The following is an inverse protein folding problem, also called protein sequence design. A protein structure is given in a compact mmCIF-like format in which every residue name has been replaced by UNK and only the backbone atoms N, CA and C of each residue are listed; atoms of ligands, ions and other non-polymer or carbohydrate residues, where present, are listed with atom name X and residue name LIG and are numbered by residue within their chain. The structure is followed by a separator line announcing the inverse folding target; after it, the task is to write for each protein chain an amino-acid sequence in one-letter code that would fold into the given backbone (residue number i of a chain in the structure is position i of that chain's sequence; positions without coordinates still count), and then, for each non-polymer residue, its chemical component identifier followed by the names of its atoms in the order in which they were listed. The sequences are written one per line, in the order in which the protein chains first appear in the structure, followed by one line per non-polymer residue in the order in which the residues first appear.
data_IF_566292327573
#
_entry.id   IF_566292327573
#
_cell.length_a   1.000
_cell.length_b   1.000
_cell.length_c   1.000
_cell.angle_alpha   90.00
_cell.angle_beta   90.00
_cell.angle_gamma   90.00
#
_symmetry.space_group_name_H-M   'P 1'
#
loop_
_entity.id
_entity.type
_entity.pdbx_description
1 polymer ?
#
# COMPACT_ATOMS: atom_id res chain seq x y z
N UNK A 1 -31.59 46.98 20.63
CA UNK A 1 -31.58 46.03 19.28
C UNK A 1 -29.38 46.13 19.26
N UNK A 2 -29.34 44.66 19.38
CA UNK A 2 -27.91 44.71 19.29
C UNK A 2 -27.84 44.29 18.08
N UNK A 3 -26.68 44.69 17.45
CA UNK A 3 -25.69 44.31 16.05
C UNK A 3 -24.86 42.95 16.31
N UNK A 4 -25.44 41.88 15.94
CA UNK A 4 -24.07 40.89 15.77
C UNK A 4 -23.26 41.25 15.01
N UNK A 5 -22.34 41.31 15.27
CA UNK A 5 -21.18 41.40 13.96
C UNK A 5 -20.46 39.83 13.75
N UNK A 6 -21.45 39.26 12.41
CA UNK A 6 -20.49 38.18 11.77
C UNK A 6 -19.15 38.38 11.32
N UNK A 7 -18.78 37.54 12.38
CA UNK A 7 -17.35 37.06 11.87
C UNK A 7 -17.25 36.07 10.74
N UNK A 8 -16.38 37.24 9.34
CA UNK A 8 -15.86 36.77 8.17
C UNK A 8 -15.43 35.34 8.35
N UNK A 9 -15.71 34.26 8.13
CA UNK A 9 -14.79 32.90 8.25
C UNK A 9 -14.15 33.05 7.20
N UNK A 10 -13.09 33.54 7.25
CA UNK A 10 -11.79 33.45 5.93
C UNK A 10 -11.18 31.94 5.64
N UNK A 11 -12.04 31.77 4.28
CA UNK A 11 -11.73 30.47 3.34
C UNK A 11 -9.86 30.67 3.38
N UNK A 12 -9.13 30.15 3.93
CA UNK A 12 -7.84 29.47 4.20
C UNK A 12 -7.53 28.71 2.77
N UNK A 13 -7.74 29.43 1.38
CA UNK A 13 -7.78 28.14 0.30
C UNK A 13 -6.94 27.29 0.76
N UNK A 14 -7.26 25.64 0.63
CA UNK A 14 -6.53 24.62 1.68
C UNK A 14 -5.20 24.39 0.11
N UNK A 15 -4.34 24.22 1.26
CA UNK A 15 -2.64 24.36 0.43
C UNK A 15 -2.62 22.67 0.10
N UNK A 16 -3.59 21.62 1.26
CA UNK A 16 -2.91 20.45 1.47
C UNK A 16 -3.73 19.46 -0.20
N UNK A 17 -2.39 19.12 -0.33
CA UNK A 17 -2.72 17.92 -1.45
C UNK A 17 -3.09 16.42 -1.44
N UNK A 18 -3.38 16.15 -0.17
CA UNK A 18 -3.77 14.95 0.50
C UNK A 18 -4.83 14.84 1.60
N UNK A 19 -5.99 13.69 1.78
CA UNK A 19 -6.89 14.11 2.55
C UNK A 19 -6.08 14.11 4.00
N UNK A 20 -6.64 14.41 5.28
CA UNK A 20 -5.76 13.99 6.60
C UNK A 20 -7.07 12.94 7.16
N UNK A 21 -6.85 11.90 7.77
CA UNK A 21 -8.18 11.44 8.60
C UNK A 21 -7.97 11.90 9.86
N UNK A 22 -8.72 12.57 10.85
CA UNK A 22 -8.88 12.63 12.23
C UNK A 22 -8.61 11.81 13.05
N UNK A 23 -7.83 11.27 13.71
CA UNK A 23 -7.82 9.71 14.73
C UNK A 23 -6.56 9.92 15.38
N UNK A 24 -6.86 9.28 16.75
CA UNK A 24 -6.21 9.74 17.76
C UNK A 24 -5.58 8.06 18.19
N UNK A 25 -4.70 7.58 18.33
CA UNK A 25 -3.78 6.34 17.77
C UNK A 25 -2.66 6.60 18.81
N UNK A 26 -2.05 6.15 19.96
CA UNK A 26 -0.65 5.93 20.78
C UNK A 26 0.59 5.56 19.74
N UNK A 27 1.37 6.60 19.75
CA UNK A 27 2.31 6.23 18.42
C UNK A 27 3.59 6.26 19.51
N UNK A 28 4.97 5.96 18.64
CA UNK A 28 5.79 5.52 19.04
C UNK A 28 7.44 6.91 18.41
N UNK A 29 7.91 7.64 19.15
CA UNK A 29 8.74 8.13 18.32
C UNK A 29 10.51 7.87 18.64
N UNK A 30 11.21 7.72 17.54
CA UNK A 30 12.42 7.16 17.84
C UNK A 30 13.08 8.09 17.55
N UNK A 31 13.83 9.09 18.76
CA UNK A 31 14.83 10.63 18.43
C UNK A 31 15.99 9.85 18.46
N UNK A 32 16.91 10.35 17.02
CA UNK A 32 18.35 10.48 17.26
C UNK A 32 19.14 10.66 18.62
N UNK A 33 20.07 9.54 18.95
CA UNK A 33 21.16 10.27 20.50
C UNK A 33 19.51 9.95 21.95
N UNK A 34 18.50 9.42 21.68
CA UNK A 34 18.02 9.43 22.62
C UNK A 34 17.05 7.98 22.97
N UNK A 35 17.97 6.90 24.12
CA UNK A 35 17.60 5.51 23.87
C UNK A 35 16.20 4.85 23.91
N UNK A 36 15.23 5.92 24.49
CA UNK A 36 13.92 5.64 24.75
C UNK A 36 13.15 6.37 23.93
N UNK A 37 12.02 5.32 23.66
CA UNK A 37 11.24 6.66 22.56
C UNK A 37 10.69 7.07 23.28
N UNK A 38 10.36 8.15 22.61
CA UNK A 38 9.26 9.16 22.92
C UNK A 38 7.40 8.59 22.80
N UNK A 39 6.74 8.79 23.92
CA UNK A 39 4.98 8.28 23.80
C UNK A 39 4.11 9.80 22.28
N UNK A 40 3.24 9.79 22.12
CA UNK A 40 2.94 10.82 21.35
C UNK A 40 1.51 10.22 21.01
N UNK A 41 0.35 10.87 20.90
CA UNK A 41 -0.90 10.68 20.08
C UNK A 41 -0.98 11.48 19.04
N UNK A 42 -1.49 10.94 18.19
CA UNK A 42 -1.70 11.11 16.65
C UNK A 42 -3.18 11.86 17.39
N UNK A 43 -3.14 13.08 15.95
CA UNK A 43 -4.47 14.26 15.77
C UNK A 43 -4.77 13.52 14.53
N UNK A 44 -4.15 13.97 13.38
CA UNK A 44 -4.23 13.79 12.52
C UNK A 44 -3.11 12.74 11.80
N UNK A 45 -3.41 11.70 10.41
CA UNK A 45 -3.11 11.03 10.05
C UNK A 45 -3.26 11.03 8.44
N UNK A 46 -2.25 11.46 7.36
CA UNK A 46 -2.21 11.22 5.92
C UNK A 46 -1.27 10.66 5.01
N UNK A 47 -1.45 10.42 3.69
CA UNK A 47 0.09 9.65 3.06
C UNK A 47 1.06 10.54 3.58
N UNK A 48 0.81 11.73 3.33
CA UNK A 48 2.13 12.58 3.45
C UNK A 48 2.83 12.72 5.12
N UNK A 49 2.32 12.45 6.07
CA UNK A 49 2.72 12.88 7.73
C UNK A 49 1.48 12.83 8.36
N UNK A 50 2.19 12.98 9.67
CA UNK A 50 1.02 13.44 10.57
C UNK A 50 1.03 14.29 11.91
N UNK A 51 0.32 14.65 12.30
CA UNK A 51 0.25 15.57 12.98
C UNK A 51 0.31 14.70 14.86
N UNK A 52 1.16 15.03 15.17
CA UNK A 52 0.72 14.51 17.00
C UNK A 52 0.36 15.54 17.86
N UNK A 53 0.16 15.02 19.14
CA UNK A 53 0.06 15.63 20.46
C UNK A 53 1.18 14.99 21.33
N UNK A 54 2.21 15.44 22.26
CA UNK A 54 2.99 15.57 22.93
C UNK A 54 2.74 15.72 24.49
N UNK A 55 3.13 15.43 25.50
CA UNK A 55 2.88 15.92 26.83
C UNK A 55 3.91 17.30 27.18
N UNK A 56 5.14 16.79 26.52
CA UNK A 56 6.71 17.23 27.14
C UNK A 56 7.41 17.90 25.06
N UNK A 57 7.66 18.81 25.46
CA UNK A 57 8.20 18.93 24.32
C UNK A 57 9.28 18.28 23.59
N UNK A 58 9.77 17.93 22.26
CA UNK A 58 11.43 17.27 21.65
C UNK A 58 12.05 18.03 22.01
N UNK A 59 13.35 17.30 22.38
CA UNK A 59 14.27 18.32 22.59
C UNK A 59 14.76 19.13 21.43
N UNK A 60 15.62 20.07 21.43
CA UNK A 60 16.37 21.06 20.72
C UNK A 60 17.04 20.21 19.55
N UNK A 61 16.69 21.20 18.35
CA UNK A 61 17.00 21.04 17.11
C UNK A 61 16.97 19.16 16.77
N UNK A 62 15.63 18.73 16.67
CA UNK A 62 15.42 17.19 16.20
C UNK A 62 15.19 18.00 15.28
N UNK A 63 15.49 17.15 13.81
CA UNK A 63 15.24 17.93 12.26
C UNK A 63 14.45 16.45 11.71
N UNK A 64 14.94 15.42 12.31
CA UNK A 64 14.78 14.40 12.05
C UNK A 64 14.19 12.78 12.77
N UNK A 65 13.21 12.24 12.50
CA UNK A 65 12.86 11.44 13.56
C UNK A 65 12.14 10.07 13.21
N UNK A 66 12.27 9.03 13.74
CA UNK A 66 11.20 7.76 13.37
C UNK A 66 10.05 7.39 13.92
N UNK A 67 9.03 7.60 13.22
CA UNK A 67 7.85 7.14 13.73
C UNK A 67 7.34 6.03 13.96
N UNK A 68 6.72 4.82 14.63
CA UNK A 68 6.10 4.04 14.81
C UNK A 68 4.47 3.77 14.78
N UNK A 69 4.08 3.66 13.99
CA UNK A 69 2.29 3.30 13.96
C UNK A 69 2.25 1.79 14.20
N UNK A 70 1.52 1.95 15.08
CA UNK A 70 0.69 0.75 15.67
C UNK A 70 0.41 -0.14 13.76
N UNK A 71 0.41 -1.19 14.00
CA UNK A 71 -0.14 -2.35 13.25
C UNK A 71 -0.59 -3.84 13.17
N UNK A 72 -1.33 -4.14 12.97
CA UNK A 72 -2.18 -5.80 13.30
C UNK A 72 -0.52 -6.46 14.09
N UNK A 73 -0.80 -7.39 15.31
CA UNK A 73 -0.36 -8.39 15.96
C UNK A 73 0.82 -7.98 16.33
N UNK A 74 1.15 -7.25 16.94
CA UNK A 74 2.52 -6.48 17.53
C UNK A 74 2.96 -5.27 16.36
N UNK A 75 3.08 -5.17 15.12
CA UNK A 75 3.49 -5.33 14.31
C UNK A 75 3.58 -3.36 14.06
N UNK A 76 4.56 -2.99 13.45
CA UNK A 76 4.67 -1.53 13.35
C UNK A 76 4.70 -0.71 11.59
N UNK A 77 4.68 0.02 11.80
CA UNK A 77 4.42 1.16 10.56
C UNK A 77 5.57 1.97 10.81
N UNK A 78 6.94 1.76 10.41
CA UNK A 78 8.28 2.63 10.60
C UNK A 78 8.49 3.40 9.55
N UNK A 79 8.13 4.95 9.65
CA UNK A 79 8.45 6.01 8.80
C UNK A 79 9.50 6.94 9.13
N UNK A 80 10.63 7.39 8.72
CA UNK A 80 11.25 8.39 8.90
C UNK A 80 10.76 9.65 8.67
N UNK A 81 10.52 10.31 9.38
CA UNK A 81 9.97 11.83 9.73
C UNK A 81 11.19 12.97 9.81
N UNK A 82 10.78 14.13 8.97
CA UNK A 82 11.18 15.56 9.11
C UNK A 82 10.32 16.18 9.79
N UNK A 83 10.35 16.77 11.08
CA UNK A 83 10.07 17.62 11.78
C UNK A 83 9.27 18.57 11.21
N UNK A 84 8.51 19.62 10.65
CA UNK A 84 8.03 20.83 10.21
C UNK A 84 7.81 21.36 10.77
N UNK A 85 7.04 21.79 12.03
CA UNK A 85 6.77 22.66 13.17
C UNK A 85 6.42 22.05 14.81
N UNK A 86 6.70 22.66 15.89
CA UNK A 86 6.54 22.60 16.58
C UNK A 86 5.38 23.67 17.09
N UNK A 87 4.55 23.54 17.95
CA UNK A 87 3.88 24.61 18.80
C UNK A 87 3.16 24.11 19.81
N UNK A 88 3.73 25.29 21.32
CA UNK A 88 3.11 24.76 22.54
C UNK A 88 1.19 24.82 22.58
N UNK A 89 0.93 24.19 23.02
CA UNK A 89 -0.82 24.37 23.46
C UNK A 89 -1.12 25.26 24.89
N UNK A 90 -2.29 25.85 24.37
CA UNK A 90 -2.63 26.77 25.09
C UNK A 90 -3.18 26.28 26.95
N UNK A 91 -3.92 24.31 26.75
CA UNK A 91 -4.10 23.95 27.66
C UNK A 91 -2.78 22.78 28.04
N UNK A 92 -1.60 23.02 27.76
CA UNK A 92 -0.51 22.36 28.16
C UNK A 92 0.03 21.36 26.78
N UNK A 93 1.00 21.16 26.78
CA UNK A 93 1.50 19.89 25.70
C UNK A 93 1.94 20.86 24.35
N UNK A 94 1.88 19.90 23.78
CA UNK A 94 2.82 20.68 22.32
C UNK A 94 1.47 19.53 21.07
N UNK A 95 1.82 19.98 19.89
CA UNK A 95 1.39 19.95 18.34
C UNK A 95 2.77 19.92 17.48
N UNK A 96 3.02 18.18 17.30
CA UNK A 96 4.21 18.51 16.00
C UNK A 96 3.72 17.94 14.93
N UNK A 97 4.13 18.45 13.93
CA UNK A 97 3.90 18.43 12.59
C UNK A 97 5.22 17.87 11.87
N UNK A 98 4.78 16.28 11.52
CA UNK A 98 5.37 15.68 10.72
C UNK A 98 5.37 15.14 9.54
N UNK A 99 6.41 15.19 8.75
CA UNK A 99 6.09 14.96 6.83
C UNK A 99 7.18 13.79 6.86
N UNK A 100 6.78 12.38 6.11
CA UNK A 100 7.20 11.31 6.28
C UNK A 100 8.24 11.80 4.65
N UNK A 101 9.65 10.71 5.22
CA UNK A 101 11.21 11.50 4.15
C UNK A 101 10.88 9.81 3.69
N UNK A 102 10.80 8.89 4.34
CA UNK A 102 11.32 7.69 4.10
C UNK A 102 10.42 6.66 4.80
N UNK A 103 9.88 5.69 3.70
CA UNK A 103 9.05 4.42 4.26
C UNK A 103 9.56 3.16 3.56
N UNK A 104 9.42 2.27 4.36
CA UNK A 104 9.77 0.97 3.40
C UNK A 104 8.81 0.44 2.46
N UNK A 105 9.25 -0.24 1.30
CA UNK A 105 7.63 -0.58 0.58
C UNK A 105 6.75 -1.07 1.60
N UNK A 106 6.75 -2.38 2.25
CA UNK A 106 6.15 -3.02 3.28
C UNK A 106 5.50 -1.82 4.15
N UNK A 107 5.92 -0.96 4.65
CA UNK A 107 5.64 0.00 5.34
C UNK A 107 4.73 1.32 4.14
N UNK A 108 4.81 1.10 3.60
CA UNK A 108 3.96 2.06 2.21
C UNK A 108 2.53 0.93 1.86
N UNK A 109 2.85 0.09 1.99
CA UNK A 109 1.03 -0.72 1.65
C UNK A 109 0.58 -0.97 3.06
N UNK A 110 1.41 -1.35 3.87
CA UNK A 110 0.43 -1.23 5.32
C UNK A 110 0.31 0.21 5.48
N UNK A 111 0.48 1.48 5.23
CA UNK A 111 0.27 2.50 5.68
C UNK A 111 -1.36 3.11 4.47
N UNK A 112 -0.82 2.69 3.03
CA UNK A 112 -2.40 2.70 2.83
C UNK A 112 -3.07 1.91 2.59
N UNK A 113 -3.17 0.53 3.00
CA UNK A 113 -4.26 -0.11 3.76
C UNK A 113 -4.64 0.52 4.95
N UNK A 114 -3.80 0.52 5.72
CA UNK A 114 -4.21 1.53 7.18
C UNK A 114 -5.27 3.15 6.66
N UNK A 115 -4.51 3.68 5.44
CA UNK A 115 -5.41 4.63 5.26
C UNK A 115 -6.84 4.54 4.59
N UNK A 116 -7.07 3.64 3.78
CA UNK A 116 -8.01 3.17 3.12
C UNK A 116 -9.04 2.26 4.27
N UNK A 117 -8.45 2.01 5.11
CA UNK A 117 -9.19 0.69 6.41
C UNK A 117 -10.26 2.50 7.01
N UNK A 118 -9.16 3.40 7.47
CA UNK A 118 -9.75 4.29 8.43
C UNK A 118 -10.48 5.50 7.54
N UNK A 119 -10.41 5.97 6.19
CA UNK A 119 -11.46 6.32 5.11
C UNK A 119 -12.20 5.40 4.38
N UNK A 120 -13.35 4.55 4.81
CA UNK A 120 -14.16 4.00 4.16
C UNK A 120 -14.84 5.11 3.16
N UNK A 121 -13.96 4.82 1.75
CA UNK A 121 -15.07 5.79 0.90
C UNK A 121 -15.98 5.25 0.24
N UNK A 122 -17.02 5.59 0.20
CA UNK A 122 -17.94 5.80 -0.63
C UNK A 122 -17.53 5.49 -1.55
N UNK A 123 -18.19 4.80 -2.79
CA UNK A 123 -17.27 4.74 -3.95
C UNK A 123 -17.82 5.38 -5.18
N UNK A 124 -18.00 6.45 -4.86
CA UNK A 124 -18.48 7.59 -5.18
C UNK A 124 -17.82 8.31 -5.40
N UNK A 125 -16.32 8.56 -5.71
CA UNK A 125 -15.44 9.98 -5.98
C UNK A 125 -15.78 10.59 -7.36
N UNK A 126 -16.73 11.41 -7.49
CA UNK A 126 -16.90 12.63 -8.30
C UNK A 126 -18.10 13.41 -7.62
N UNK A 127 -18.07 14.29 -6.54
CA UNK A 127 -18.75 15.92 -6.55
C UNK A 127 -18.44 16.88 -5.70
N UNK A 128 -18.29 15.59 -4.36
CA UNK A 128 -17.93 16.72 -3.53
C UNK A 128 -16.14 17.01 -2.92
N UNK A 129 -15.86 17.95 -2.74
CA UNK A 129 -14.35 18.57 -2.95
C UNK A 129 -13.66 18.22 -1.93
N UNK A 130 -13.98 16.53 -1.55
CA UNK A 130 -12.61 15.46 -0.72
C UNK A 130 -11.65 15.37 -1.44
N UNK A 131 -10.24 16.16 -0.77
CA UNK A 131 -9.28 15.80 -0.86
C UNK A 131 -8.91 13.94 -1.31
N UNK A 132 -8.54 13.72 -2.75
CA UNK A 132 -8.06 12.06 -2.48
C UNK A 132 -6.99 11.63 -0.86
N UNK A 133 -7.13 10.46 -0.78
CA UNK A 133 -6.43 10.02 0.21
C UNK A 133 -5.06 9.86 -0.25
N UNK A 134 -4.52 9.38 -1.40
CA UNK A 134 -3.62 10.11 -2.18
C UNK A 134 -3.73 10.15 -3.46
N UNK A 135 -2.73 10.47 -4.26
CA UNK A 135 -2.66 10.57 -5.66
C UNK A 135 -1.87 9.68 -6.42
N UNK A 136 -2.67 8.60 -7.12
CA UNK A 136 -1.67 7.31 -7.90
C UNK A 136 -1.48 8.34 -9.64
N UNK A 137 0.05 7.67 -9.85
CA UNK A 137 0.42 8.15 -10.92
C UNK A 137 0.68 6.82 -12.07
N UNK A 138 -0.27 6.53 -12.82
CA UNK A 138 -0.31 5.30 -13.12
C UNK A 138 0.96 5.25 -14.61
N UNK A 139 1.80 4.48 -14.85
CA UNK A 139 2.47 4.35 -16.28
C UNK A 139 2.59 2.77 -16.42
N UNK A 140 1.91 2.97 -18.01
CA UNK A 140 2.06 1.41 -18.73
C UNK A 140 3.35 1.36 -19.23
N UNK A 141 4.17 -0.36 -19.46
CA UNK A 141 4.68 -0.14 -20.12
C UNK A 141 4.60 -1.26 -20.51
N UNK A 142 5.04 -1.57 -21.97
CA UNK A 142 4.67 -2.43 -23.29
C UNK A 142 5.16 -3.34 -23.45
N UNK A 143 6.84 -3.25 -22.98
CA UNK A 143 7.89 -4.50 -23.17
C UNK A 143 8.43 -4.56 -22.17
N UNK A 144 9.70 -5.69 -22.47
CA UNK A 144 10.55 -5.87 -20.59
C UNK A 144 11.86 -4.53 -21.47
N UNK A 145 12.29 -4.49 -22.12
CA UNK A 145 13.10 -3.42 -22.47
C UNK A 145 12.49 -1.77 -21.97
N UNK A 146 11.81 -1.60 -22.38
CA UNK A 146 11.03 -0.31 -21.48
C UNK A 146 10.90 -0.23 -19.65
N UNK A 147 10.28 -1.32 -19.64
CA UNK A 147 10.34 -1.81 -17.95
C UNK A 147 12.13 -2.01 -17.43
N UNK A 148 12.91 -2.17 -17.82
CA UNK A 148 14.43 -1.98 -17.55
C UNK A 148 14.76 -1.26 -17.53
N UNK A 149 14.53 0.10 -18.76
CA UNK A 149 14.97 1.45 -18.59
C UNK A 149 14.46 2.26 -17.74
N UNK A 150 13.06 2.31 -17.20
CA UNK A 150 12.44 2.59 -16.23
C UNK A 150 13.08 2.29 -14.74
N UNK A 151 13.31 0.58 -14.73
CA UNK A 151 14.27 0.43 -13.07
C UNK A 151 15.38 1.15 -12.99
N UNK A 152 16.34 1.05 -14.31
CA UNK A 152 17.50 1.80 -14.48
C UNK A 152 17.39 3.07 -13.92
N UNK A 153 16.75 4.19 -14.36
CA UNK A 153 16.22 5.76 -13.99
C UNK A 153 15.45 4.95 -12.10
N UNK A 154 14.77 4.58 -11.86
CA UNK A 154 14.74 4.74 -10.18
C UNK A 154 15.92 4.58 -9.61
N UNK A 155 17.02 3.00 -9.92
CA UNK A 155 18.32 2.92 -9.32
C UNK A 155 18.85 4.33 -9.34
N UNK A 156 18.53 4.82 -10.03
CA UNK A 156 19.38 6.38 -9.80
C UNK A 156 18.78 7.55 -9.31
N UNK A 157 17.96 6.72 -8.32
CA UNK A 157 17.07 7.41 -7.55
C UNK A 157 16.24 8.89 -7.94
N UNK A 158 16.22 8.72 -9.60
CA UNK A 158 15.42 9.61 -10.30
C UNK A 158 14.51 9.28 -11.40
N UNK A 159 13.35 9.77 -11.36
CA UNK A 159 12.07 9.03 -12.64
C UNK A 159 11.95 10.46 -12.87
N UNK A 160 11.55 10.39 -14.15
CA UNK A 160 11.17 11.56 -15.10
C UNK A 160 9.64 10.91 -16.38
N UNK A 161 8.56 11.45 -16.02
CA UNK A 161 7.87 11.03 -16.59
C UNK A 161 6.75 12.86 -16.96
N UNK A 162 6.30 12.15 -18.36
CA UNK A 162 5.25 13.37 -19.01
C UNK A 162 3.71 13.04 -18.83
N UNK A 163 3.00 13.97 -18.24
CA UNK A 163 1.30 14.04 -17.89
C UNK A 163 1.15 14.74 -18.59
N UNK A 164 -0.95 14.86 -18.55
CA UNK A 164 -1.38 15.64 -19.06
C UNK A 164 -2.01 16.81 -17.71
N UNK A 165 -1.61 16.44 -16.62
CA UNK A 165 -2.19 17.10 -15.31
C UNK A 165 -1.13 17.51 -14.58
N UNK A 166 -1.64 18.47 -13.69
CA UNK A 166 -0.42 19.42 -13.18
C UNK A 166 -0.28 18.78 -11.84
N UNK A 167 0.86 18.73 -11.26
CA UNK A 167 1.49 18.00 -9.98
C UNK A 167 1.46 19.33 -9.17
N UNK A 168 1.99 19.77 -8.06
CA UNK A 168 2.90 20.49 -6.80
C UNK A 168 3.91 19.94 -6.49
N UNK A 169 4.97 20.97 -6.54
CA UNK A 169 6.25 20.25 -6.27
C UNK A 169 6.11 20.07 -4.84
N UNK A 170 6.76 18.61 -4.33
CA UNK A 170 6.71 18.49 -2.84
C UNK A 170 5.61 17.56 -2.47
N UNK A 171 4.82 17.74 -3.56
CA UNK A 171 3.42 16.25 -3.65
C UNK A 171 4.13 15.15 -3.49
N UNK A 172 4.01 14.36 -2.35
CA UNK A 172 3.72 12.84 -2.35
C UNK A 172 3.07 11.96 -3.19
N UNK A 173 3.40 11.01 -3.82
CA UNK A 173 2.16 9.98 -5.09
C UNK A 173 2.33 9.07 -4.71
N UNK A 174 1.31 8.13 -5.04
CA UNK A 174 1.80 6.64 -5.53
C UNK A 174 1.87 6.46 -6.83
N UNK A 175 3.34 5.85 -7.25
CA UNK A 175 3.57 5.60 -8.84
C UNK A 175 3.39 3.71 -9.20
N UNK A 176 2.79 4.12 -9.94
CA UNK A 176 2.46 2.52 -10.26
C UNK A 176 2.73 2.17 -11.76
N UNK A 177 3.44 1.65 -11.81
CA UNK A 177 4.30 1.48 -13.44
C UNK A 177 3.84 -0.50 -13.86
N UNK A 178 2.51 -0.32 -14.53
CA UNK A 178 2.20 -1.51 -15.10
C UNK A 178 2.40 -2.12 -16.19
N UNK A 179 3.63 -3.41 -15.98
CA UNK A 179 3.46 -3.70 -17.60
C UNK A 179 2.20 -4.57 -17.94
N UNK A 180 1.94 -4.60 -19.24
CA UNK A 180 1.11 -5.63 -20.14
C UNK A 180 1.21 -6.56 -20.54
N UNK A 181 0.53 -7.58 -19.68
CA UNK A 181 0.42 -9.07 -19.85
C UNK A 181 1.45 -9.88 -19.04
N UNK A 182 2.70 -9.97 -19.14
CA UNK A 182 2.87 -11.10 -17.85
C UNK A 182 3.96 -10.00 -17.31
N UNK A 183 4.02 -8.57 -17.73
CA UNK A 183 5.30 -7.84 -16.67
C UNK A 183 4.66 -7.38 -15.57
N UNK A 184 5.60 -7.70 -14.33
CA UNK A 184 5.62 -7.13 -12.97
C UNK A 184 5.19 -5.73 -12.97
N UNK A 185 4.05 -5.90 -12.01
CA UNK A 185 3.77 -4.24 -12.08
C UNK A 185 4.15 -3.67 -10.44
N UNK A 186 4.73 -2.04 -10.27
CA UNK A 186 5.46 -1.74 -9.40
C UNK A 186 5.01 -1.04 -8.85
N UNK A 187 4.98 -0.57 -7.41
CA UNK A 187 4.00 0.13 -7.05
C UNK A 187 5.32 1.02 -5.66
N UNK A 188 4.95 2.23 -5.87
CA UNK A 188 6.51 2.93 -5.10
C UNK A 188 5.74 4.45 -4.53
N UNK A 189 6.14 4.42 -3.87
CA UNK A 189 5.86 6.41 -3.37
C UNK A 189 7.33 7.48 -3.76
N UNK A 190 6.65 8.17 -4.74
CA UNK A 190 7.50 9.34 -5.06
C UNK A 190 7.27 10.72 -4.30
N UNK A 191 8.53 11.55 -4.29
CA UNK A 191 7.99 12.99 -4.57
C UNK A 191 8.08 13.79 -5.74
N UNK A 192 7.43 14.80 -5.91
CA UNK A 192 7.55 15.69 -7.03
C UNK A 192 8.52 16.68 -6.58
N UNK A 193 9.83 16.22 -7.33
CA UNK A 193 11.23 17.13 -7.01
C UNK A 193 10.66 18.73 -8.05
N UNK A 194 10.25 18.32 -9.26
CA UNK A 194 10.54 19.53 -10.18
C UNK A 194 9.20 19.42 -10.74
N UNK A 195 8.69 20.00 -11.53
CA UNK A 195 7.80 20.29 -13.08
C UNK A 195 7.80 21.56 -13.68
N UNK A 196 7.64 20.94 -15.16
CA UNK A 196 7.94 21.89 -15.79
C UNK A 196 7.08 21.96 -17.28
N UNK A 197 6.20 22.44 -17.57
CA UNK A 197 5.45 22.55 -18.75
C UNK A 197 6.47 21.91 -20.17
N UNK A 198 5.91 20.91 -20.82
CA UNK A 198 6.66 20.77 -21.78
C UNK A 198 6.01 20.96 -23.17
N UNK A 199 6.65 21.01 -23.78
CA UNK A 199 5.98 21.34 -25.52
C UNK A 199 6.83 19.87 -26.50
N UNK A 200 5.88 18.80 -26.17
CA UNK A 200 5.77 17.50 -27.26
C UNK A 200 5.75 18.21 -28.52
N UNK A 201 6.41 17.51 -29.54
CA UNK A 201 5.71 17.94 -30.94
C UNK A 201 4.81 16.93 -31.15
N UNK A 202 3.48 17.34 -32.09
CA UNK A 202 2.44 16.61 -32.34
C UNK A 202 1.74 16.27 -31.30
N UNK A 203 2.11 17.38 -29.92
CA UNK A 203 0.97 17.00 -29.04
C UNK A 203 0.38 18.92 -28.49
N UNK A 204 0.68 20.20 -29.39
CA UNK A 204 0.23 20.97 -29.03
C UNK A 204 -0.67 21.75 -28.95
N UNK A 205 -1.91 20.51 -28.70
CA UNK A 205 -3.36 20.30 -28.33
C UNK A 205 -3.51 20.35 -26.72
N UNK A 206 -2.75 19.97 -26.31
CA UNK A 206 -2.50 19.57 -24.55
C UNK A 206 -1.37 20.06 -24.09
N UNK A 207 -1.84 20.43 -22.60
CA UNK A 207 -0.91 20.88 -21.81
C UNK A 207 -0.48 19.45 -21.12
N UNK A 208 0.83 19.83 -21.50
CA UNK A 208 2.32 18.66 -21.03
C UNK A 208 2.82 19.49 -20.16
N UNK A 209 2.78 18.34 -19.20
CA UNK A 209 3.81 18.19 -18.06
C UNK A 209 4.78 17.15 -17.39
N UNK A 210 5.58 17.94 -17.65
CA UNK A 210 7.21 16.84 -17.31
C UNK A 210 7.46 16.85 -15.91
N UNK A 211 7.34 15.82 -15.19
CA UNK A 211 7.70 15.82 -13.99
C UNK A 211 8.72 14.99 -13.48
N UNK A 212 9.85 15.49 -12.62
CA UNK A 212 10.78 14.74 -11.86
C UNK A 212 10.53 14.31 -10.82
N UNK A 213 11.01 12.93 -10.11
CA UNK A 213 10.29 12.24 -9.47
C UNK A 213 11.56 11.73 -8.69
N UNK A 214 11.27 11.90 -6.76
CA UNK A 214 12.44 11.37 -5.93
C UNK A 214 11.71 10.20 -4.95
N UNK A 215 12.85 9.27 -5.09
CA UNK A 215 11.87 8.32 -4.39
C UNK A 215 12.03 8.24 -2.89
N UNK A 216 11.30 8.05 -2.16
CA UNK A 216 10.39 7.79 -0.84
C UNK A 216 10.61 6.61 -0.15
N UNK A 217 11.61 6.23 -0.81
CA UNK A 217 12.16 4.78 -0.14
C UNK A 217 14.18 4.80 0.64
N UNK A 218 14.22 3.75 1.03
CA UNK A 218 15.77 3.18 1.66
C UNK A 218 16.18 3.32 0.25
N UNK A 219 17.44 3.70 -0.28
CA UNK A 219 18.09 3.27 -1.51
C UNK A 219 18.51 2.01 -1.46
N UNK A 220 18.99 1.60 -0.66
CA UNK A 220 19.51 0.07 -0.27
C UNK A 220 18.27 -0.82 -0.57
N UNK A 221 16.97 -0.88 -0.62
CA UNK A 221 16.05 -1.31 -0.22
C UNK A 221 15.10 -1.11 -1.85
N UNK A 222 15.42 0.06 -2.64
CA UNK A 222 15.06 0.21 -3.83
C UNK A 222 16.09 -0.72 -4.78
N UNK A 223 17.29 -0.77 -4.72
CA UNK A 223 18.59 -1.71 -5.44
C UNK A 223 17.78 -3.03 -5.15
N UNK A 224 17.74 -3.21 -4.08
CA UNK A 224 17.34 -4.74 -3.84
C UNK A 224 16.32 -5.33 -4.53
N UNK A 225 14.75 -4.32 -4.57
CA UNK A 225 13.78 -4.64 -5.26
C UNK A 225 13.81 -4.38 -6.48
N UNK A 226 14.68 -3.36 -7.12
CA UNK A 226 14.74 -3.67 -8.46
C UNK A 226 16.09 -4.82 -9.03
N UNK A 227 16.87 -4.91 -8.08
CA UNK A 227 17.92 -6.28 -8.57
C UNK A 227 17.07 -7.35 -9.14
N UNK A 228 16.00 -7.79 -7.95
CA UNK A 228 15.01 -8.61 -7.68
C UNK A 228 14.06 -8.68 -8.94
N UNK A 229 13.40 -8.01 -9.68
CA UNK A 229 12.91 -7.52 -10.69
C UNK A 229 14.09 -8.06 -12.18
N UNK A 230 14.80 -6.86 -12.12
CA UNK A 230 15.52 -7.36 -13.58
C UNK A 230 16.18 -8.62 -13.71
N UNK A 231 16.47 -9.74 -12.11
CA UNK A 231 16.68 -10.91 -12.65
C UNK A 231 15.48 -12.12 -13.10
N UNK A 232 14.24 -11.46 -12.70
CA UNK A 232 13.05 -12.12 -13.30
C UNK A 232 13.18 -11.84 -14.61
N UNK A 233 13.36 -10.64 -14.93
CA UNK A 233 13.60 -10.20 -16.92
C UNK A 233 14.60 -10.86 -17.61
N UNK A 234 15.54 -10.97 -16.90
CA UNK A 234 16.87 -11.72 -17.37
C UNK A 234 16.30 -13.21 -17.55
N UNK A 235 15.48 -14.20 -16.70
CA UNK A 235 15.98 -15.44 -16.42
C UNK A 235 14.74 -16.30 -17.24
N UNK A 236 14.91 -15.51 -18.60
CA UNK A 236 13.79 -16.41 -19.65
C UNK A 236 14.62 -17.99 -20.41
N UNK A 237 15.51 -18.66 -20.10
CA UNK A 237 16.11 -19.56 -20.32
C UNK A 237 17.13 -20.08 -19.03
N UNK A 238 17.27 -21.39 -18.74
CA UNK A 238 18.26 -21.80 -18.19
C UNK A 238 18.40 -22.20 -16.36
N UNK A 239 18.62 -21.17 -15.50
CA UNK A 239 19.54 -20.90 -14.20
C UNK A 239 18.29 -20.67 -13.17
N UNK A 240 17.58 -21.65 -12.83
CA UNK A 240 16.50 -21.31 -11.48
C UNK A 240 17.16 -21.56 -10.12
N UNK A 241 18.61 -22.94 -10.55
CA UNK A 241 19.02 -22.91 -9.24
C UNK A 241 20.24 -22.42 -8.06
N UNK A 242 20.59 -21.08 -9.21
CA UNK A 242 20.93 -20.72 -7.97
C UNK A 242 20.51 -19.11 -7.57
N UNK A 243 19.06 -19.37 -7.64
CA UNK A 243 18.58 -18.21 -7.43
C UNK A 243 18.31 -18.33 -5.74
N UNK A 244 17.93 -19.37 -5.31
CA UNK A 244 17.82 -19.54 -3.75
C UNK A 244 18.56 -19.43 -3.14
N UNK A 245 19.74 -19.19 -3.50
CA UNK A 245 21.20 -18.88 -2.34
C UNK A 245 21.18 -17.08 -1.93
N UNK A 246 20.78 -16.28 -3.28
CA UNK A 246 20.64 -14.96 -3.38
C UNK A 246 19.81 -14.53 -2.16
N UNK A 247 18.81 -15.30 -1.97
CA UNK A 247 17.48 -15.03 -1.14
C UNK A 247 18.01 -15.55 0.40
N UNK A 248 19.08 -16.37 0.55
CA UNK A 248 19.40 -16.27 2.00
C UNK A 248 19.97 -15.42 2.75
N UNK A 249 19.15 -14.15 3.26
CA UNK A 249 19.22 -13.12 4.23
C UNK A 249 18.66 -11.99 4.12
N UNK A 250 17.59 -12.17 2.51
CA UNK A 250 16.72 -11.28 1.66
C UNK A 250 15.22 -10.84 2.88
N UNK A 251 14.69 -9.94 3.36
CA UNK A 251 13.95 -9.54 4.31
C UNK A 251 12.61 -10.80 3.57
N UNK A 252 11.93 -11.40 4.25
CA UNK A 252 10.69 -12.27 3.96
C UNK A 252 9.61 -11.29 2.91
N UNK A 253 10.01 -10.01 2.67
CA UNK A 253 8.42 -9.58 2.18
C UNK A 253 8.83 -9.18 0.55
N UNK A 254 10.11 -9.56 0.42
CA UNK A 254 11.10 -9.46 -0.68
C UNK A 254 10.86 -11.09 -1.38
N UNK A 255 10.99 -12.11 -0.42
CA UNK A 255 10.59 -13.66 -0.90
C UNK A 255 9.25 -13.60 -1.25
N UNK A 256 8.39 -13.05 -0.43
CA UNK A 256 6.98 -13.27 -1.03
C UNK A 256 6.48 -11.96 -2.39
N UNK A 257 7.21 -10.90 -2.85
CA UNK A 257 7.02 -10.70 -3.92
C UNK A 257 7.90 -11.26 -5.64
N UNK A 258 9.01 -11.77 -4.84
CA UNK A 258 9.60 -13.23 -5.79
C UNK A 258 8.29 -13.72 -5.93
N UNK A 259 8.15 -14.41 -4.31
CA UNK A 259 6.98 -15.46 -4.82
C UNK A 259 5.93 -15.47 -5.83
N UNK A 260 5.00 -13.96 -5.69
CA UNK A 260 3.67 -13.58 -6.72
C UNK A 260 4.32 -13.46 -7.81
N UNK A 261 5.81 -12.93 -8.30
CA UNK A 261 5.90 -12.50 -9.59
C UNK A 261 6.92 -13.92 -10.51
N UNK A 262 6.78 -15.11 -9.52
CA UNK A 262 7.15 -15.99 -10.23
C UNK A 262 6.48 -16.86 -10.96
N UNK A 263 5.09 -16.98 -10.67
CA UNK A 263 4.23 -17.22 -11.06
C UNK A 263 3.56 -16.80 -12.09
N UNK A 264 3.64 -15.43 -12.38
CA UNK A 264 2.84 -14.94 -13.81
C UNK A 264 3.80 -15.62 -15.38
N UNK A 265 5.15 -15.86 -14.94
CA UNK A 265 5.79 -16.28 -15.83
C UNK A 265 6.00 -17.57 -16.45
N UNK A 266 4.97 -18.45 -15.59
CA UNK A 266 4.80 -19.73 -15.54
C UNK A 266 3.57 -20.09 -16.28
N UNK A 267 2.71 -19.25 -16.73
CA UNK A 267 1.25 -19.46 -17.12
C UNK A 267 1.78 -19.82 -18.89
N UNK A 268 2.83 -19.71 -19.30
CA UNK A 268 2.66 -19.38 -20.73
C UNK A 268 3.90 -20.40 -21.43
N UNK A 269 4.73 -21.49 -21.22
CA UNK A 269 5.32 -22.36 -21.81
C UNK A 269 5.27 -23.80 -20.77
N UNK A 270 3.85 -24.07 -21.51
CA UNK A 270 3.80 -25.60 -21.29
C UNK A 270 2.96 -26.02 -22.38
N UNK A 271 2.64 -25.90 -23.88
CA UNK A 271 2.08 -26.59 -24.74
C UNK A 271 3.30 -27.90 -24.83
N UNK A 272 2.81 -28.75 -25.13
CA UNK A 272 3.84 -30.38 -25.69
C UNK A 272 4.88 -30.38 -24.58
N UNK A 273 4.62 -31.37 -23.79
CA UNK A 273 4.85 -32.50 -23.64
C UNK A 273 5.03 -33.45 -21.71
N UNK A 274 3.74 -34.13 -21.65
CA UNK A 274 3.83 -35.32 -20.88
C UNK A 274 4.74 -34.86 -19.23
N UNK A 275 4.16 -34.62 -18.60
CA UNK A 275 3.88 -35.38 -17.09
C UNK A 275 2.72 -34.96 -16.26
N UNK A 276 1.64 -36.08 -15.92
CA UNK A 276 0.58 -35.41 -15.26
C UNK A 276 1.11 -34.87 -13.78
N UNK A 277 1.48 -33.33 -13.68
CA UNK A 277 0.93 -32.83 -12.77
C UNK A 277 -0.72 -32.29 -12.40
N UNK A 278 -1.33 -33.27 -11.13
CA UNK A 278 -2.27 -32.65 -11.25
C UNK A 278 -2.27 -31.38 -11.15
N UNK A 279 -3.54 -30.71 -11.48
CA UNK A 279 -4.18 -29.31 -11.87
C UNK A 279 -4.60 -29.04 -10.55
N UNK A 280 -3.25 -28.45 -9.50
CA UNK A 280 -3.89 -28.10 -8.20
C UNK A 280 -4.42 -26.66 -8.33
N UNK A 281 -5.21 -26.57 -7.54
CA UNK A 281 -6.10 -25.25 -7.27
C UNK A 281 -5.48 -24.07 -6.94
N UNK A 282 -5.75 -23.07 -6.43
CA UNK A 282 -4.65 -21.87 -5.97
C UNK A 282 -4.77 -22.18 -4.55
N UNK A 283 -5.79 -22.71 -4.01
CA UNK A 283 -6.29 -23.12 -2.65
C UNK A 283 -5.01 -24.22 -1.82
N UNK A 284 -5.34 -25.27 -2.53
CA UNK A 284 -4.38 -26.60 -2.47
C UNK A 284 -2.64 -26.09 -2.80
N UNK A 285 -2.29 -25.43 -3.51
CA UNK A 285 -1.15 -24.86 -3.98
C UNK A 285 -0.35 -23.66 -2.88
N UNK A 286 -1.59 -22.57 -2.64
CA UNK A 286 -1.25 -21.56 -1.62
C UNK A 286 -1.35 -21.99 -0.49
N UNK A 287 -2.18 -22.39 0.03
CA UNK A 287 -3.15 -22.43 1.28
C UNK A 287 -3.34 -23.38 1.93
N UNK A 288 -2.67 -24.85 2.05
CA UNK A 288 -2.89 -25.86 1.78
C UNK A 288 -3.62 -26.16 3.04
N UNK A 289 -3.19 -25.57 4.40
CA UNK A 289 -4.09 -25.69 5.57
C UNK A 289 -5.55 -24.88 5.34
N UNK A 290 -5.67 -24.51 4.99
CA UNK A 290 -7.04 -23.86 4.71
C UNK A 290 -8.09 -24.75 4.03
N UNK A 291 -7.00 -25.60 2.60
CA UNK A 291 -8.25 -26.33 2.26
C UNK A 291 -8.40 -27.84 3.42
N UNK A 292 -7.24 -27.87 4.45
CA UNK A 292 -7.29 -28.83 5.12
C UNK A 292 -8.30 -28.58 6.12
N UNK A 293 -8.66 -27.55 6.35
CA UNK A 293 -9.50 -27.04 7.76
C UNK A 293 -10.77 -27.11 6.99
N UNK A 294 -11.25 -26.11 6.11
CA UNK A 294 -12.64 -26.13 5.09
C UNK A 294 -12.88 -27.90 4.95
N UNK A 295 -12.27 -28.90 4.43
CA UNK A 295 -12.14 -30.33 4.41
C UNK A 295 -13.01 -30.79 5.75
N UNK A 296 -12.00 -30.20 7.01
CA UNK A 296 -12.72 -30.58 8.28
C UNK A 296 -13.95 -29.82 8.73
N UNK A 297 -14.22 -29.37 8.05
CA UNK A 297 -15.81 -28.48 8.30
C UNK A 297 -16.75 -29.19 7.08
N UNK A 298 -16.10 -29.72 5.87
CA UNK A 298 -17.23 -30.09 4.81
C UNK A 298 -18.23 -30.84 4.99
N UNK A 299 -19.68 -30.42 4.67
CA UNK A 299 -20.75 -31.00 4.38
C UNK A 299 -21.23 -31.01 6.01
N UNK A 300 -21.06 -29.82 6.91
CA UNK A 300 -21.63 -29.23 8.29
C UNK A 300 -21.96 -28.28 8.17
N UNK A 301 -22.71 -27.52 7.67
CA UNK A 301 -23.71 -26.55 7.69
C UNK A 301 -22.50 -25.41 8.89
N UNK A 302 -22.80 -25.62 10.10
CA UNK A 302 -22.02 -24.85 11.23
C UNK A 302 -21.30 -24.51 11.42
N UNK A 303 -20.38 -26.39 11.42
CA UNK A 303 -18.58 -26.33 11.29
C UNK A 303 -18.34 -25.74 10.25
N UNK A 304 -18.78 -26.17 8.83
CA UNK A 304 -18.05 -24.70 7.77
C UNK A 304 -18.44 -23.71 7.82
N UNK A 305 -19.13 -23.05 8.45
CA UNK A 305 -19.75 -21.76 8.48
C UNK A 305 -18.37 -21.21 10.09
N UNK A 306 -18.48 -21.99 10.64
CA UNK A 306 -17.24 -21.35 11.79
C UNK A 306 -15.74 -21.50 11.41
N UNK A 307 -15.48 -22.56 10.23
CA UNK A 307 -14.22 -22.49 9.82
C UNK A 307 -14.57 -21.23 8.91
N UNK A 308 -15.05 -21.32 7.90
CA UNK A 308 -14.99 -20.38 6.74
C UNK A 308 -15.30 -19.04 7.51
N UNK A 309 -15.75 -18.57 8.19
CA UNK A 309 -15.67 -17.04 9.02
C UNK A 309 -14.32 -17.02 9.80
N UNK A 310 -13.84 -17.93 10.12
CA UNK A 310 -12.11 -18.03 10.92
C UNK A 310 -11.20 -18.11 9.94
N UNK A 311 -11.86 -18.20 8.11
CA UNK A 311 -10.91 -18.30 7.16
C UNK A 311 -10.84 -16.45 6.88
N UNK A 312 -12.22 -16.23 6.54
CA UNK A 312 -12.17 -14.75 6.26
C UNK A 312 -12.22 -13.72 7.23
N UNK A 313 -12.54 -14.14 8.70
CA UNK A 313 -12.33 -13.29 9.45
C UNK A 313 -11.06 -13.29 10.04
N UNK A 314 -10.20 -14.38 9.84
CA UNK A 314 -9.56 -14.63 10.95
C UNK A 314 -8.60 -14.43 12.04
N UNK A 315 -8.10 -15.23 12.90
CA UNK A 315 -7.30 -14.87 14.27
C UNK A 315 -5.88 -15.14 13.87
N UNK A 316 -5.79 -15.50 12.50
CA UNK A 316 -4.34 -16.21 11.90
C UNK A 316 -3.93 -14.84 11.30
N UNK A 317 -3.00 -13.79 11.80
CA UNK A 317 -2.08 -12.75 11.63
C UNK A 317 -2.23 -12.20 9.94
N UNK A 318 -3.25 -11.96 8.89
CA UNK A 318 -3.44 -11.43 8.16
C UNK A 318 -4.79 -11.86 7.49
N UNK A 319 -5.83 -10.83 8.09
CA UNK A 319 -6.77 -10.09 7.47
C UNK A 319 -6.03 -9.21 5.99
N UNK A 320 -6.18 -9.73 4.67
CA UNK A 320 -5.85 -9.81 3.36
C UNK A 320 -4.62 -10.24 2.95
N UNK A 321 -4.23 -12.06 3.42
CA UNK A 321 -3.17 -12.68 3.05
C UNK A 321 -3.88 -13.39 1.62
N UNK A 322 -5.01 -13.58 1.11
CA UNK A 322 -5.48 -14.37 0.08
C UNK A 322 -5.30 -13.32 -1.10
N UNK A 323 -4.62 -14.00 -2.42
CA UNK A 323 -4.70 -13.54 -3.19
C UNK A 323 -6.07 -13.26 -3.74
N UNK A 324 -6.20 -12.55 -4.82
CA UNK A 324 -7.76 -12.52 -5.83
C UNK A 324 -8.02 -13.91 -6.33
N UNK A 325 -7.36 -14.80 -6.91
CA UNK A 325 -7.80 -16.07 -7.23
C UNK A 325 -8.46 -17.11 -5.71
N UNK A 326 -7.33 -17.06 -4.62
CA UNK A 326 -7.92 -17.53 -3.55
C UNK A 326 -9.52 -17.04 -3.50
N UNK A 327 -9.65 -15.65 -3.38
CA UNK A 327 -10.60 -15.28 -2.72
C UNK A 327 -11.86 -15.52 -3.47
N UNK A 328 -11.95 -15.74 -4.97
CA UNK A 328 -12.46 -16.25 -5.77
C UNK A 328 -13.03 -17.55 -5.47
N UNK A 329 -11.81 -19.02 -5.83
CA UNK A 329 -11.81 -20.27 -4.75
C UNK A 329 -12.91 -20.08 -3.69
N UNK A 330 -12.72 -19.23 -2.90
CA UNK A 330 -13.18 -19.07 -1.21
C UNK A 330 -14.77 -19.43 -1.45
N UNK A 331 -14.78 -18.08 -2.74
CA UNK A 331 -16.53 -17.56 -2.64
C UNK A 331 -17.33 -18.74 -3.50
N UNK A 332 -16.28 -19.67 -4.26
CA UNK A 332 -17.05 -20.57 -5.23
C UNK A 332 -17.48 -22.01 -4.47
N UNK A 333 -16.33 -22.33 -3.18
CA UNK A 333 -16.68 -22.91 -2.08
C UNK A 333 -17.53 -22.74 -1.45
N UNK A 334 -17.77 -21.95 -0.98
CA UNK A 334 -19.04 -21.36 -0.28
C UNK A 334 -20.53 -21.28 -1.01
N UNK A 335 -20.30 -21.20 -2.12
CA UNK A 335 -21.49 -21.22 -3.34
C UNK A 335 -21.77 -22.68 -3.24
N UNK A 336 -21.04 -23.62 -3.37
CA UNK A 336 -20.85 -25.46 -3.98
C UNK A 336 -21.38 -25.49 -2.24
N UNK A 337 -21.06 -25.44 -1.38
CA UNK A 337 -21.19 -26.05 -0.08
C UNK A 337 -22.74 -25.58 0.45
N UNK A 338 -23.02 -24.44 0.14
CA UNK A 338 -24.45 -23.29 0.76
C UNK A 338 -25.81 -24.01 -0.63
N UNK A 339 -24.88 -24.89 -1.50
CA UNK A 339 -25.91 -25.36 -2.45
C UNK A 339 -26.15 -26.71 -1.87
N UNK A 340 -25.22 -27.28 -1.82
CA UNK A 340 -25.42 -28.90 -1.40
C UNK A 340 -25.97 -29.02 -0.06
N UNK A 341 -25.43 -28.32 1.04
CA UNK A 341 -25.92 -28.46 2.03
C UNK A 341 -26.95 -27.49 2.79
N UNK A 342 -27.16 -26.39 2.29
CA UNK A 342 -27.93 -25.25 2.38
C UNK A 342 -27.07 -24.16 3.74
N UNK A 343 -28.09 -23.11 3.93
CA UNK A 343 -27.29 -21.93 4.44
C UNK A 343 -27.39 -21.71 6.34
N UNK A 344 -26.68 -21.50 6.59
CA UNK A 344 -26.83 -21.20 8.12
C UNK A 344 -27.78 -20.23 8.27
N UNK A 345 -28.56 -20.26 9.69
CA UNK A 345 -29.56 -19.11 10.09
C UNK A 345 -29.05 -18.17 10.31
N UNK A 346 -27.54 -17.97 10.96
CA UNK A 346 -26.94 -16.83 10.68
C UNK A 346 -26.89 -15.74 9.93
N UNK A 347 -26.62 -16.69 8.30
CA UNK A 347 -26.61 -16.05 7.15
C UNK A 347 -27.90 -15.73 6.17
N UNK A 348 -29.12 -16.49 7.02
CA UNK A 348 -30.38 -16.55 6.11
C UNK A 348 -31.57 -15.65 6.91
N UNK A 349 -31.23 -15.31 8.42
CA UNK A 349 -31.60 -13.85 8.68
C UNK A 349 -31.23 -12.88 8.18
N UNK A 350 -32.71 -12.09 7.40
CA UNK A 350 -32.65 -10.82 6.71
C UNK A 350 -31.88 -9.97 7.91
N UNK A 351 -30.88 -9.46 8.05
CA UNK A 351 -29.98 -8.23 8.43
C UNK A 351 -30.20 -7.61 7.69
N UNK A 352 -31.07 -6.37 7.54
CA UNK A 352 -31.69 -5.39 7.25
C UNK A 352 -29.75 -4.46 6.76
N UNK A 353 -29.85 -4.07 5.52
CA UNK A 353 -28.70 -3.42 5.37
C UNK A 353 -28.14 -4.05 4.67
N UNK A 354 -27.71 -3.52 3.41
CA UNK A 354 -26.46 -3.40 1.88
C UNK A 354 -26.24 -4.39 1.55
N UNK A 355 -25.99 -4.88 0.13
CA UNK A 355 -26.55 -4.61 -0.70
C UNK A 355 -26.81 -5.72 -1.53
N UNK A 356 -27.31 -5.81 -2.72
CA UNK A 356 -27.86 -6.14 -4.00
C UNK A 356 -26.52 -5.77 -4.65
#
# INVERSE_FOLDING_TARGET
MSMVHSESISMATERRTQARIDLQISVELAIPGHDKPVRASTRDLSWGGALLYLSEPLPENVETLTLSLPWRTGKTIRALCQMLRERPLSEGGYLVALRFISLSPRGQSRLERLLKMLHPSDTTAGEDGKLALFRELEVTVSDTDELREKLLQILEGRYTVTVFETYQVGQSISLSIRGTFDLPSIRLRARVSDVRKSEVKGFDWAELYTLSLAFEHPSSTIRTFVDLVLNRLSNTEEENSTFSSYLEGAPDWLKSVATATARSSTSHTRSELASEEETRSCLESEFPEAVERLVAGWGNVKDFEMVFKSLVLGRNDLPGGWSQEAWDELEMLQSVHDRAYGVSEQRSSPLKGGRL
#
